data_IF_854552306550
#
_entry.id   IF_854552306550
#
_cell.length_a   1.000
_cell.length_b   1.000
_cell.length_c   1.000
_cell.angle_alpha   90.00
_cell.angle_beta   90.00
_cell.angle_gamma   90.00
#
_symmetry.space_group_name_H-M   'P 1'
#
loop_
_entity.id
_entity.type
_entity.pdbx_description
1 polymer ?
#
# COMPACT_ATOMS: atom_id res chain seq x y z
N UNK A 1 -5.19 -35.41 7.44
CA UNK A 1 -6.25 -33.97 7.30
C UNK A 1 -5.89 -33.24 5.79
N UNK A 2 -4.82 -33.95 5.23
CA UNK A 2 -4.75 -33.94 3.87
C UNK A 2 -5.91 -34.74 2.66
N UNK A 3 -6.26 -36.05 3.31
CA UNK A 3 -7.57 -36.65 2.74
C UNK A 3 -8.65 -36.33 2.90
N UNK A 4 -8.97 -35.40 3.63
CA UNK A 4 -10.14 -34.86 3.79
C UNK A 4 -10.15 -33.47 2.91
N UNK A 5 -8.83 -32.91 2.67
CA UNK A 5 -9.03 -32.27 1.58
C UNK A 5 -8.77 -32.29 -0.20
N UNK A 6 -8.87 -33.13 -0.17
CA UNK A 6 -8.56 -33.64 -1.58
C UNK A 6 -10.16 -34.09 -1.58
N UNK A 7 -10.58 -35.35 -0.93
CA UNK A 7 -12.34 -34.69 -1.26
C UNK A 7 -13.14 -33.75 -1.31
N UNK A 8 -12.40 -32.98 -0.64
CA UNK A 8 -13.82 -31.54 -0.47
C UNK A 8 -12.92 -30.84 -2.18
N UNK A 9 -12.15 -31.10 -2.40
CA UNK A 9 -11.46 -30.63 -3.72
C UNK A 9 -12.48 -31.05 -4.86
N UNK A 10 -12.15 -32.72 -4.98
CA UNK A 10 -13.12 -33.46 -5.66
C UNK A 10 -14.46 -33.26 -5.87
N UNK A 11 -15.57 -32.87 -4.79
CA UNK A 11 -16.87 -32.70 -4.75
C UNK A 11 -17.19 -31.48 -5.05
N UNK A 12 -16.40 -30.23 -5.26
CA UNK A 12 -16.43 -28.62 -5.43
C UNK A 12 -16.58 -29.03 -7.02
N UNK A 13 -15.51 -29.89 -7.88
CA UNK A 13 -15.29 -29.91 -9.13
C UNK A 13 -16.50 -30.66 -9.83
N UNK A 14 -17.09 -31.78 -9.07
CA UNK A 14 -18.18 -32.34 -9.67
C UNK A 14 -19.19 -31.46 -9.14
N UNK A 15 -19.62 -30.80 -8.56
CA UNK A 15 -20.44 -29.50 -8.56
C UNK A 15 -20.05 -28.18 -9.52
N UNK A 16 -19.78 -27.99 -9.94
CA UNK A 16 -18.92 -27.36 -10.97
C UNK A 16 -19.63 -27.75 -12.09
N UNK A 17 -18.87 -29.14 -12.38
CA UNK A 17 -19.14 -30.04 -13.71
C UNK A 17 -20.84 -29.95 -13.75
N UNK A 18 -21.26 -30.41 -13.07
CA UNK A 18 -23.19 -30.42 -12.94
C UNK A 18 -23.89 -29.31 -13.01
N UNK A 19 -23.38 -28.33 -12.61
CA UNK A 19 -24.00 -26.63 -12.27
C UNK A 19 -23.60 -26.39 -14.36
N UNK A 20 -22.48 -26.55 -14.77
CA UNK A 20 -22.43 -26.59 -16.02
C UNK A 20 -22.94 -27.72 -17.09
N UNK A 21 -23.39 -28.27 -16.58
CA UNK A 21 -24.35 -29.37 -17.60
C UNK A 21 -25.95 -29.34 -17.54
N UNK A 22 -26.19 -28.57 -16.40
CA UNK A 22 -27.46 -28.16 -16.28
C UNK A 22 -28.04 -26.52 -16.77
N UNK A 23 -26.52 -25.86 -17.12
CA UNK A 23 -26.35 -24.38 -17.96
C UNK A 23 -27.18 -24.70 -19.14
N UNK A 24 -26.70 -25.77 -20.32
CA UNK A 24 -26.63 -26.11 -21.42
C UNK A 24 -27.99 -27.21 -22.20
N UNK A 25 -29.28 -26.93 -21.40
CA UNK A 25 -29.79 -27.68 -21.34
C UNK A 25 -31.14 -27.00 -22.19
N UNK A 26 -30.78 -25.82 -22.85
CA UNK A 26 -31.97 -25.07 -22.81
C UNK A 26 -31.61 -24.64 -24.29
N UNK A 27 -31.63 -25.05 -25.77
CA UNK A 27 -31.76 -24.35 -27.19
C UNK A 27 -31.18 -25.51 -27.81
N UNK A 28 -31.67 -26.05 -28.68
CA UNK A 28 -30.84 -27.16 -29.60
C UNK A 28 -31.33 -26.44 -31.21
N UNK A 29 -30.79 -25.68 -32.16
CA UNK A 29 -30.70 -25.98 -33.47
C UNK A 29 -29.28 -25.30 -34.00
N UNK A 30 -28.35 -25.72 -34.49
CA UNK A 30 -27.89 -25.62 -35.99
C UNK A 30 -27.08 -24.22 -35.73
N UNK A 31 -25.68 -24.39 -35.88
CA UNK A 31 -24.60 -24.27 -36.85
C UNK A 31 -23.27 -25.05 -36.79
N UNK A 32 -23.16 -26.33 -37.02
CA UNK A 32 -21.51 -26.49 -36.45
C UNK A 32 -20.93 -25.52 -37.75
N UNK A 33 -19.64 -25.04 -37.75
CA UNK A 33 -18.39 -24.32 -38.22
C UNK A 33 -18.31 -22.92 -37.71
N UNK A 34 -17.68 -22.43 -36.68
CA UNK A 34 -17.59 -21.30 -36.40
C UNK A 34 -16.72 -21.71 -34.55
N UNK A 35 -16.60 -22.26 -34.21
CA UNK A 35 -16.30 -22.54 -32.92
C UNK A 35 -14.54 -22.46 -32.19
N UNK A 36 -13.95 -22.64 -32.99
CA UNK A 36 -12.71 -22.80 -33.14
C UNK A 36 -11.82 -21.16 -32.53
N UNK A 37 -12.70 -19.99 -32.84
CA UNK A 37 -12.21 -18.88 -32.97
C UNK A 37 -12.66 -17.50 -31.64
N UNK A 38 -13.76 -18.64 -30.85
CA UNK A 38 -14.44 -17.48 -29.47
C UNK A 38 -14.01 -17.95 -28.45
N UNK A 39 -12.97 -19.14 -28.25
CA UNK A 39 -12.90 -19.59 -26.80
C UNK A 39 -11.82 -18.77 -25.91
N UNK A 40 -11.39 -17.23 -26.03
CA UNK A 40 -10.36 -16.33 -25.87
C UNK A 40 -11.03 -14.85 -25.23
N UNK A 41 -11.76 -15.31 -24.89
CA UNK A 41 -12.53 -14.10 -24.43
C UNK A 41 -14.21 -14.14 -23.41
N UNK A 42 -13.64 -15.15 -22.42
CA UNK A 42 -14.69 -14.76 -21.37
C UNK A 42 -14.13 -15.10 -19.92
N UNK A 43 -13.08 -14.04 -19.62
CA UNK A 43 -12.40 -14.04 -18.32
C UNK A 43 -13.79 -13.36 -17.62
N UNK A 44 -14.40 -14.15 -16.73
CA UNK A 44 -15.36 -13.63 -15.62
C UNK A 44 -14.41 -12.87 -14.91
N UNK A 45 -14.24 -11.62 -15.19
CA UNK A 45 -13.34 -10.57 -14.51
C UNK A 45 -14.14 -10.13 -12.85
N UNK A 46 -13.72 -10.62 -12.30
CA UNK A 46 -13.88 -10.57 -11.02
C UNK A 46 -13.43 -9.33 -10.75
N UNK A 47 -14.12 -8.09 -10.65
CA UNK A 47 -14.24 -6.72 -10.64
C UNK A 47 -13.76 -6.00 -9.34
N UNK A 48 -12.58 -6.48 -9.41
CA UNK A 48 -12.13 -5.64 -8.17
C UNK A 48 -12.33 -4.54 -7.72
N UNK A 49 -12.34 -3.53 -6.97
CA UNK A 49 -12.86 -2.64 -6.71
C UNK A 49 -11.61 -1.68 -7.06
N UNK A 50 -11.66 -0.50 -8.01
CA UNK A 50 -10.63 -0.22 -8.79
C UNK A 50 -9.87 0.62 -7.47
N UNK A 51 -8.67 0.28 -8.18
CA UNK A 51 -7.92 0.74 -6.59
C UNK A 51 -7.42 2.50 -6.83
N UNK A 52 -7.81 3.38 -5.24
CA UNK A 52 -7.97 4.51 -5.71
C UNK A 52 -6.45 5.07 -5.73
N UNK A 53 -6.69 6.17 -6.85
CA UNK A 53 -5.28 6.61 -6.91
C UNK A 53 -4.61 7.70 -5.59
N UNK A 54 -3.49 7.46 -5.44
CA UNK A 54 -2.43 7.61 -4.29
C UNK A 54 -2.94 9.46 -4.22
N UNK A 55 -3.03 9.53 -3.33
CA UNK A 55 -3.39 11.35 -2.88
C UNK A 55 -1.86 11.70 -2.41
N UNK A 56 -1.51 13.48 -2.60
CA UNK A 56 -0.18 13.81 -2.12
C UNK A 56 -0.91 15.17 -2.04
N UNK A 57 -1.01 15.59 -0.66
CA UNK A 57 -1.38 17.32 -0.17
C UNK A 57 -0.14 18.32 -0.33
N UNK A 58 1.25 17.49 -0.43
CA UNK A 58 2.58 18.32 -0.40
C UNK A 58 3.01 18.23 0.90
N UNK A 59 2.70 17.56 1.85
CA UNK A 59 3.28 17.16 3.25
C UNK A 59 4.51 16.63 3.04
N UNK A 60 5.63 17.04 3.53
CA UNK A 60 7.14 16.20 3.48
C UNK A 60 6.90 15.00 4.08
N UNK A 61 6.36 14.69 4.85
CA UNK A 61 5.93 13.41 5.52
C UNK A 61 5.20 12.53 4.99
N UNK A 62 4.62 12.83 4.14
CA UNK A 62 3.42 12.20 2.75
C UNK A 62 4.44 11.32 1.96
N UNK A 63 5.18 12.41 1.45
CA UNK A 63 6.18 12.38 0.33
C UNK A 63 6.68 10.57 0.00
N UNK A 64 7.35 10.15 0.91
CA UNK A 64 8.22 8.89 0.43
C UNK A 64 7.00 7.47 0.52
N UNK A 65 5.78 7.82 1.09
CA UNK A 65 5.18 6.60 0.98
C UNK A 65 3.66 6.90 -0.71
N UNK A 66 3.53 8.36 -0.61
CA UNK A 66 2.78 8.78 -2.18
C UNK A 66 3.92 8.03 -3.20
N UNK A 67 5.17 8.90 -3.18
CA UNK A 67 5.97 8.13 -3.88
C UNK A 67 5.96 6.64 -4.42
N UNK A 68 6.37 5.81 -3.18
CA UNK A 68 5.94 4.78 -3.61
C UNK A 68 5.32 3.93 -4.27
N UNK A 69 3.70 4.21 -3.45
CA UNK A 69 2.80 4.21 -4.21
C UNK A 69 2.08 4.31 -6.04
N UNK A 70 2.98 5.75 -6.15
CA UNK A 70 2.62 6.24 -7.33
C UNK A 70 3.46 5.52 -8.30
N UNK A 71 5.02 5.22 -7.82
CA UNK A 71 5.83 4.28 -8.80
C UNK A 71 4.73 3.00 -9.02
N UNK A 72 4.55 2.29 -7.65
CA UNK A 72 3.89 0.99 -8.37
C UNK A 72 2.53 0.89 -9.04
N UNK A 73 1.74 2.15 -9.35
CA UNK A 73 0.53 2.14 -9.79
C UNK A 73 0.46 2.87 -11.13
N UNK A 74 1.34 4.06 -11.39
CA UNK A 74 1.11 4.58 -12.75
C UNK A 74 2.65 4.50 -13.14
N UNK A 75 4.01 5.24 -12.60
CA UNK A 75 5.39 5.08 -13.37
C UNK A 75 5.65 4.14 -13.81
N UNK A 76 5.46 3.04 -13.00
CA UNK A 76 6.43 1.71 -13.52
C UNK A 76 5.05 0.85 -14.50
N UNK A 77 3.93 1.34 -14.51
CA UNK A 77 3.17 0.73 -15.38
C UNK A 77 3.18 1.15 -17.01
N UNK A 78 3.91 0.18 -17.92
CA UNK A 78 4.02 -0.14 -19.45
C UNK A 78 2.89 0.15 -19.81
N UNK A 79 1.26 -0.15 -19.68
CA UNK A 79 0.48 0.17 -20.69
C UNK A 79 0.22 1.78 -20.33
N UNK A 80 0.26 2.37 -19.35
CA UNK A 80 0.22 4.29 -19.43
C UNK A 80 1.35 4.67 -20.28
N UNK A 81 0.93 5.58 -21.38
CA UNK A 81 2.04 6.89 -21.83
C UNK A 81 2.11 7.81 -20.98
N UNK A 82 2.84 8.75 -21.52
CA UNK A 82 3.45 9.86 -20.76
C UNK A 82 2.41 11.10 -20.42
N UNK A 83 1.15 11.49 -21.50
CA UNK A 83 0.09 12.14 -20.85
C UNK A 83 -0.53 11.41 -20.06
N UNK A 84 -1.23 10.38 -20.10
CA UNK A 84 -1.90 9.68 -19.19
C UNK A 84 -0.81 9.49 -17.96
N UNK A 85 0.56 9.37 -17.35
CA UNK A 85 0.87 9.67 -16.26
C UNK A 85 1.03 10.94 -15.70
N UNK A 86 1.16 11.72 -16.77
CA UNK A 86 0.83 13.27 -16.08
C UNK A 86 -0.14 13.42 -15.69
N UNK A 87 -1.59 13.18 -16.56
CA UNK A 87 -3.01 13.52 -15.83
C UNK A 87 -3.14 12.69 -14.79
N UNK A 88 -2.90 11.29 -14.58
CA UNK A 88 -2.66 10.88 -13.09
C UNK A 88 -2.14 11.59 -11.75
N UNK A 89 -0.90 12.44 -12.29
CA UNK A 89 -0.13 12.73 -11.29
C UNK A 89 -0.55 14.14 -10.92
N UNK A 90 -1.40 14.98 -11.67
CA UNK A 90 -1.90 16.37 -11.95
C UNK A 90 -3.01 15.94 -10.89
N UNK A 91 -3.92 14.56 -11.62
CA UNK A 91 -5.53 14.11 -10.67
C UNK A 91 -4.41 13.76 -9.08
N UNK A 92 -3.85 13.31 -8.58
CA UNK A 92 -2.99 13.32 -7.75
C UNK A 92 -2.65 13.98 -6.65
N UNK A 93 -2.49 15.11 -7.03
CA UNK A 93 -2.03 16.41 -6.13
C UNK A 93 -3.26 17.33 -5.55
N UNK A 94 -3.18 17.78 -4.02
CA UNK A 94 -4.18 18.39 -3.81
C UNK A 94 -3.21 19.56 -2.74
N UNK A 95 -3.84 20.46 -2.55
CA UNK A 95 -3.50 21.32 -1.69
C UNK A 95 -2.22 22.13 -2.09
N UNK A 96 -0.80 22.12 -1.38
CA UNK A 96 0.16 22.60 -1.51
C UNK A 96 0.81 22.34 -2.50
N UNK A 97 0.59 20.86 -2.91
CA UNK A 97 1.22 20.28 -4.13
C UNK A 97 0.54 21.04 -5.29
N UNK A 98 -0.53 21.02 -5.32
CA UNK A 98 -1.31 21.53 -6.73
C UNK A 98 -0.41 22.93 -7.07
N UNK A 99 -0.16 23.69 -6.04
CA UNK A 99 0.70 24.50 -6.60
C UNK A 99 1.87 24.83 -7.45
N UNK A 100 2.42 23.26 -7.51
CA UNK A 100 3.49 22.80 -8.63
C UNK A 100 3.22 22.57 -9.46
N UNK A 101 2.12 22.77 -9.78
CA UNK A 101 1.02 22.11 -11.53
C UNK A 101 1.34 23.18 -12.46
N UNK A 102 1.89 24.26 -12.30
CA UNK A 102 2.36 25.43 -13.24
C UNK A 102 3.82 24.96 -14.02
N UNK A 103 4.93 24.19 -13.43
CA UNK A 103 5.71 24.12 -14.07
C UNK A 103 6.38 23.17 -15.10
N UNK A 104 5.24 22.65 -16.30
CA UNK A 104 5.55 21.73 -17.41
C UNK A 104 4.93 21.12 -17.63
N UNK A 105 4.45 21.42 -19.11
CA UNK A 105 3.63 20.06 -19.68
C UNK A 105 3.85 18.54 -20.08
N UNK A 106 4.54 17.99 -19.37
CA UNK A 106 5.39 16.86 -19.35
C UNK A 106 5.81 16.16 -18.17
N UNK A 107 5.28 14.85 -18.43
CA UNK A 107 5.50 13.96 -16.91
C UNK A 107 7.02 13.56 -16.15
N UNK A 108 7.85 13.97 -17.21
CA UNK A 108 9.09 13.56 -16.45
C UNK A 108 9.78 15.29 -15.79
N UNK A 109 9.38 16.20 -16.36
CA UNK A 109 9.84 17.42 -15.60
C UNK A 109 9.40 17.66 -14.89
N UNK A 110 7.86 17.31 -14.75
CA UNK A 110 7.24 17.66 -13.40
C UNK A 110 7.27 16.79 -12.31
N UNK A 111 7.36 15.44 -12.17
CA UNK A 111 8.01 14.22 -11.57
C UNK A 111 9.15 14.53 -10.90
N UNK A 112 10.32 15.13 -11.75
CA UNK A 112 11.84 15.32 -10.93
C UNK A 112 11.79 17.07 -10.42
N UNK A 113 10.44 18.15 -10.40
CA UNK A 113 10.32 19.13 -9.65
C UNK A 113 9.59 18.69 -8.72
N UNK A 114 8.70 18.20 -8.15
CA UNK A 114 8.29 17.65 -7.03
C UNK A 114 9.16 16.51 -6.82
N UNK A 115 9.85 15.74 -7.09
CA UNK A 115 11.49 15.27 -6.44
C UNK A 115 12.36 16.24 -5.55
N UNK A 116 12.60 17.88 -6.59
CA UNK A 116 13.37 18.15 -6.03
C UNK A 116 12.63 19.12 -4.86
N UNK A 117 11.85 19.58 -4.89
CA UNK A 117 10.94 20.21 -3.73
C UNK A 117 10.86 19.41 -2.38
N UNK A 118 10.29 18.08 -2.61
CA UNK A 118 9.83 17.31 -1.56
C UNK A 118 11.09 16.40 -0.92
N UNK A 119 11.76 15.92 -2.11
CA UNK A 119 12.85 14.53 -1.92
C UNK A 119 14.06 15.35 -1.01
N UNK A 120 13.87 16.20 -0.45
CA UNK A 120 14.96 16.67 0.53
C UNK A 120 15.06 15.42 1.81
N UNK A 121 16.36 14.11 1.41
CA UNK A 121 16.50 13.46 2.34
C UNK A 121 16.84 13.70 3.86
N UNK A 122 17.42 14.99 3.47
CA UNK A 122 17.63 15.37 5.01
C UNK A 122 16.86 15.80 5.76
N UNK A 123 15.85 16.59 5.55
CA UNK A 123 14.67 17.39 6.20
C UNK A 123 13.63 16.21 6.49
N UNK A 124 13.26 15.05 5.16
CA UNK A 124 12.79 14.10 5.28
C UNK A 124 13.24 12.64 6.57
N UNK A 125 14.21 12.66 6.70
CA UNK A 125 14.52 11.84 7.50
C UNK A 125 14.68 12.26 9.29
N UNK A 126 15.17 13.92 9.69
CA UNK A 126 15.20 14.29 10.50
C UNK A 126 13.22 14.50 11.05
N UNK A 127 12.76 14.68 10.34
CA UNK A 127 11.25 15.05 10.44
C UNK A 127 10.90 13.73 10.72
N UNK A 128 11.04 12.11 10.44
CA UNK A 128 10.35 11.16 10.67
C UNK A 128 11.49 10.74 11.97
N UNK A 129 12.84 10.91 12.48
CA UNK A 129 13.51 10.73 13.49
C UNK A 129 12.62 11.59 14.82
N UNK A 130 12.50 12.96 14.14
CA UNK A 130 11.59 13.80 15.33
C UNK A 130 10.48 13.35 15.67
N UNK A 131 9.68 12.75 15.04
CA UNK A 131 8.15 12.35 15.17
C UNK A 131 8.41 11.28 16.21
N UNK A 132 9.55 9.99 15.90
CA UNK A 132 9.79 9.36 17.14
C UNK A 132 10.32 9.79 18.08
N UNK A 133 11.27 10.92 17.93
CA UNK A 133 11.86 10.87 19.62
C UNK A 133 11.08 12.05 20.32
N UNK A 134 9.68 12.79 19.79
CA UNK A 134 8.96 13.22 20.27
C UNK A 134 7.16 13.03 20.65
N UNK A 135 7.24 11.81 20.49
CA UNK A 135 6.24 10.76 21.01
C UNK A 135 6.50 10.87 22.55
N UNK A 136 4.91 11.36 22.64
CA UNK A 136 4.29 11.78 23.93
C UNK A 136 4.53 10.98 25.39
N UNK A 137 5.07 11.41 26.58
CA UNK A 137 4.92 10.28 27.01
C UNK A 137 3.78 9.67 28.07
N UNK A 138 3.57 8.49 27.54
CA UNK A 138 2.39 7.49 28.59
C UNK A 138 2.15 8.13 29.85
N UNK A 139 1.40 8.98 30.19
CA UNK A 139 1.13 9.41 31.78
C UNK A 139 0.13 8.05 32.54
N UNK A 140 -0.67 7.28 32.00
CA UNK A 140 -1.51 6.37 32.52
C UNK A 140 -1.22 5.07 31.43
N UNK A 141 -1.91 4.05 31.92
CA UNK A 141 -2.19 2.60 31.13
C UNK A 141 -3.14 2.74 30.25
N UNK A 142 -2.85 2.65 29.50
CA UNK A 142 -4.17 3.15 28.13
C UNK A 142 -3.81 2.53 26.68
N UNK A 143 -4.79 1.68 26.50
CA UNK A 143 -4.14 0.56 25.71
C UNK A 143 -4.60 1.46 24.26
N UNK A 144 -5.55 2.37 23.98
CA UNK A 144 -5.79 3.40 22.90
C UNK A 144 -4.24 4.49 22.78
N UNK A 145 -3.79 4.79 23.80
CA UNK A 145 -2.11 5.57 23.88
C UNK A 145 -1.21 4.59 22.89
N UNK A 146 -1.43 3.78 23.87
CA UNK A 146 -0.40 2.49 23.29
C UNK A 146 -0.64 1.88 22.20
N UNK A 147 -1.67 1.73 21.43
CA UNK A 147 -1.55 1.49 20.00
C UNK A 147 -1.56 3.00 19.16
N UNK A 148 -1.98 4.16 19.28
CA UNK A 148 -1.58 5.38 19.11
C UNK A 148 0.33 5.69 18.80
N UNK A 149 0.99 4.94 19.70
CA UNK A 149 2.15 5.08 19.61
C UNK A 149 2.87 4.34 18.98
N UNK A 150 2.27 3.34 18.96
CA UNK A 150 2.91 2.07 18.16
C UNK A 150 3.11 2.47 16.62
N UNK A 151 1.42 2.70 15.89
CA UNK A 151 1.15 3.28 14.73
C UNK A 151 2.15 4.78 14.40
N UNK A 152 2.40 5.70 15.18
CA UNK A 152 3.16 7.20 14.81
C UNK A 152 4.56 6.14 14.55
N UNK A 153 5.14 5.51 15.60
CA UNK A 153 6.37 4.66 15.64
C UNK A 153 6.41 3.68 14.07
N UNK A 154 5.34 2.93 13.88
CA UNK A 154 5.31 2.46 12.74
C UNK A 154 5.61 2.86 11.31
N UNK A 155 4.37 3.73 11.57
CA UNK A 155 4.76 5.21 10.31
C UNK A 155 5.59 5.67 9.97
N UNK A 156 6.51 6.26 10.50
CA UNK A 156 7.97 6.94 10.52
C UNK A 156 9.17 5.73 10.37
N UNK A 157 8.75 4.59 10.76
CA UNK A 157 10.13 3.61 10.32
C UNK A 157 9.79 3.11 9.18
N UNK A 158 8.25 2.82 8.52
CA UNK A 158 8.44 2.02 7.57
C UNK A 158 8.68 3.60 5.88
N UNK A 159 8.28 4.87 6.71
CA UNK A 159 8.63 5.90 5.67
C UNK A 159 10.33 5.95 5.94
N UNK A 160 11.21 6.03 7.32
CA UNK A 160 12.55 5.46 7.16
C UNK A 160 13.17 4.55 6.28
N UNK A 161 12.38 3.51 6.24
CA UNK A 161 12.85 2.28 5.20
C UNK A 161 12.58 3.26 3.60
N UNK A 162 11.69 3.46 3.18
CA UNK A 162 11.54 3.57 1.86
C UNK A 162 12.90 5.34 1.60
N UNK A 163 13.06 5.68 2.18
CA UNK A 163 13.97 6.60 2.02
C UNK A 163 15.10 6.16 2.28
N UNK A 164 15.76 4.34 2.56
CA UNK A 164 16.67 3.47 2.15
C UNK A 164 17.38 3.22 3.61
N UNK A 165 16.67 3.37 4.70
CA UNK A 165 17.31 3.37 6.33
C UNK A 165 16.57 1.92 6.56
N UNK A 166 17.64 0.77 6.41
CA UNK A 166 17.25 -0.15 6.96
C UNK A 166 17.36 -0.34 8.35
N UNK A 167 16.65 -1.62 9.46
CA UNK A 167 17.06 -1.83 10.57
C UNK A 167 18.22 -2.81 10.44
N UNK A 168 18.70 -2.19 11.18
CA UNK A 168 19.72 -3.09 12.41
C UNK A 168 19.30 -3.67 13.61
N UNK A 169 20.30 -4.60 14.43
CA UNK A 169 20.40 -4.75 15.90
C UNK A 169 20.27 -3.42 17.18
N UNK A 170 21.35 -2.80 16.41
CA UNK A 170 21.61 -1.29 16.82
C UNK A 170 20.23 -0.33 17.21
N UNK A 171 19.70 -0.29 16.06
CA UNK A 171 18.78 0.26 15.54
C UNK A 171 17.37 -0.19 16.62
N UNK A 172 17.57 -1.45 16.59
CA UNK A 172 16.41 -1.95 17.61
C UNK A 172 16.37 -1.93 18.81
N UNK A 173 17.79 -1.99 19.50
CA UNK A 173 17.91 -2.07 20.94
C UNK A 173 17.52 -0.42 21.11
N UNK A 174 17.97 0.57 20.24
CA UNK A 174 17.82 2.36 20.31
C UNK A 174 16.55 2.27 20.37
N UNK A 175 15.62 1.59 18.79
CA UNK A 175 14.18 2.18 19.28
C UNK A 175 13.08 1.63 20.44
N UNK A 176 13.82 0.69 20.87
CA UNK A 176 13.47 -0.30 22.24
C UNK A 176 13.80 0.57 23.36
N UNK A 177 14.38 0.88 23.42
CA UNK A 177 15.09 1.61 24.82
C UNK A 177 14.25 3.10 24.67
N UNK A 178 14.24 3.84 23.72
CA UNK A 178 13.37 5.03 23.49
C UNK A 178 11.72 4.57 23.84
N UNK A 179 11.11 3.69 23.20
CA UNK A 179 10.01 3.51 23.48
C UNK A 179 9.88 3.21 25.21
N UNK A 180 10.38 2.25 25.58
CA UNK A 180 10.26 2.22 26.89
C UNK A 180 10.31 3.23 27.49
N UNK A 181 11.46 4.19 27.52
CA UNK A 181 11.59 5.52 28.28
C UNK A 181 9.92 6.71 28.23
N UNK A 182 9.24 5.89 27.14
CA UNK A 182 8.37 6.83 26.83
C UNK A 182 7.03 6.05 27.33
N UNK A 183 7.10 4.81 27.79
CA UNK A 183 5.85 4.19 28.72
C UNK A 183 5.85 4.24 29.57
N UNK A 184 4.66 4.31 30.51
CA UNK A 184 4.50 4.55 31.78
C UNK A 184 5.03 3.77 32.52
N UNK A 185 4.84 3.83 34.12
CA UNK A 185 5.96 2.77 34.91
C UNK A 185 5.02 0.89 34.61
N UNK A 186 3.75 0.72 34.58
CA UNK A 186 2.90 -0.32 34.87
C UNK A 186 2.93 -1.18 33.62
N UNK A 187 2.84 -0.39 32.21
CA UNK A 187 3.12 -0.78 30.94
C UNK A 187 4.00 -1.35 30.64
N UNK A 188 5.56 -0.80 31.46
CA UNK A 188 6.99 -1.07 31.32
C UNK A 188 6.94 -3.09 32.26
N UNK A 189 6.27 -2.69 33.18
CA UNK A 189 6.54 -3.77 33.86
C UNK A 189 5.87 -5.09 33.22
N UNK A 190 4.56 -4.67 32.36
CA UNK A 190 3.89 -5.88 32.31
C UNK A 190 4.75 -6.47 31.16
N UNK A 191 5.61 -5.55 29.88
CA UNK A 191 6.10 -5.92 28.98
C UNK A 191 7.10 -6.13 29.47
N UNK A 192 8.27 -6.04 30.65
CA UNK A 192 9.15 -6.64 30.80
C UNK A 192 8.94 -8.27 31.50
N UNK A 193 7.74 -7.99 31.92
CA UNK A 193 6.56 -9.62 32.38
C UNK A 193 6.32 -10.54 31.44
N UNK A 194 5.89 -10.34 30.42
CA UNK A 194 5.74 -10.45 29.34
C UNK A 194 6.98 -11.52 28.38
N UNK A 195 8.15 -10.99 28.72
CA UNK A 195 9.26 -11.58 27.69
C UNK A 195 9.94 -13.10 28.98
#
# INVERSE_FOLDING_TARGET
MEERLEELEVRIRDILNSLIAKSSVSSVHNHENAISQANSKLKLEIKLPEIPLPVFRGRYDEWPSFKSQFDNVITNNNDLNESQKLYYLEASLQGDAKLLEAVDDSFKPFITALKTRFENKRLLTETHINAILEIEKLTSESARDIRSMTDILNKNIRALKLLGFERNNLSDLLLLNIILKKMDRETRKQFVQSI
#
